data_IF_313520951259
#
_entry.id   IF_313520951259
#
_cell.length_a   1.000
_cell.length_b   1.000
_cell.length_c   1.000
_cell.angle_alpha   90.00
_cell.angle_beta   90.00
_cell.angle_gamma   90.00
#
_symmetry.space_group_name_H-M   'P 1'
#
loop_
_entity.id
_entity.type
_entity.pdbx_description
1 polymer ?
#
# COMPACT_ATOMS: atom_id res chain seq x y z
N UNK A 1 16.26 11.85 7.28
CA UNK A 1 15.29 10.69 7.35
C UNK A 1 16.14 9.25 7.69
N UNK A 2 16.48 8.99 6.14
CA UNK A 2 17.68 7.72 6.34
C UNK A 2 18.69 7.56 7.36
N UNK A 3 19.79 8.54 7.00
CA UNK A 3 20.58 8.46 8.37
C UNK A 3 19.83 8.49 9.39
N UNK A 4 19.56 9.00 10.18
CA UNK A 4 18.43 9.27 11.18
C UNK A 4 18.15 7.62 12.13
N UNK A 5 16.94 7.21 10.80
CA UNK A 5 17.02 5.57 11.22
C UNK A 5 18.06 4.95 10.47
N UNK A 6 19.20 4.72 10.65
CA UNK A 6 20.45 3.96 10.58
C UNK A 6 21.05 3.70 11.86
N UNK A 7 21.35 5.40 11.91
CA UNK A 7 21.51 5.20 13.96
C UNK A 7 20.73 5.06 14.57
N UNK A 8 19.50 4.80 14.45
CA UNK A 8 18.43 3.74 15.46
C UNK A 8 18.33 2.67 15.67
N UNK A 9 19.29 2.12 14.40
CA UNK A 9 19.06 0.68 13.97
C UNK A 9 17.32 0.36 12.93
N UNK A 10 16.91 1.41 12.47
CA UNK A 10 15.37 0.86 12.17
C UNK A 10 15.67 1.31 10.86
N UNK A 11 16.86 1.19 10.28
CA UNK A 11 16.48 1.21 8.48
C UNK A 11 15.87 0.23 7.59
N UNK A 12 16.03 -1.14 8.27
CA UNK A 12 15.08 -2.02 7.55
C UNK A 12 13.60 -2.45 8.08
N UNK A 13 13.14 -1.51 8.70
CA UNK A 13 11.62 -0.57 9.34
C UNK A 13 11.24 0.22 8.06
N UNK A 14 11.30 1.00 7.26
CA UNK A 14 11.80 2.02 7.10
C UNK A 14 11.09 1.72 5.25
N UNK A 15 9.85 2.43 4.79
CA UNK A 15 9.62 2.26 3.42
C UNK A 15 9.50 3.83 2.72
N UNK A 16 10.55 3.78 2.05
CA UNK A 16 10.81 4.90 1.35
C UNK A 16 9.66 5.53 -0.13
N UNK A 17 9.01 6.09 -0.06
CA UNK A 17 7.97 6.55 -1.31
C UNK A 17 8.52 7.28 -2.33
N UNK A 18 8.05 7.41 -3.93
CA UNK A 18 8.05 8.51 -4.36
C UNK A 18 7.43 8.27 -5.58
N UNK A 19 6.35 9.36 -5.99
CA UNK A 19 5.60 9.31 -7.56
C UNK A 19 6.55 9.37 -8.88
N UNK A 20 6.04 7.85 -9.13
CA UNK A 20 6.33 7.65 -10.91
C UNK A 20 5.68 8.12 -11.99
N UNK A 21 5.67 8.33 -12.75
CA UNK A 21 4.83 8.00 -14.13
C UNK A 21 5.29 8.10 -15.88
N UNK A 22 7.05 7.99 -15.59
CA UNK A 22 7.54 7.81 -17.08
C UNK A 22 8.95 7.16 -16.71
N UNK A 23 9.90 7.17 -17.55
CA UNK A 23 11.50 6.42 -17.34
C UNK A 23 12.05 7.23 -16.81
N UNK A 24 12.13 8.78 -17.37
CA UNK A 24 12.91 9.90 -16.88
C UNK A 24 12.72 9.71 -14.96
N UNK A 25 11.14 10.10 -14.48
CA UNK A 25 10.92 9.19 -13.01
C UNK A 25 12.02 8.15 -12.31
N UNK A 26 12.04 7.10 -13.07
CA UNK A 26 12.46 5.81 -12.87
C UNK A 26 13.81 6.32 -12.63
N UNK A 27 14.13 6.78 -13.67
CA UNK A 27 16.15 6.84 -14.15
C UNK A 27 16.16 7.79 -12.59
N UNK A 28 15.51 9.46 -12.96
CA UNK A 28 15.94 10.33 -10.94
C UNK A 28 15.69 9.18 -9.70
N UNK A 29 14.83 8.34 -10.13
CA UNK A 29 14.71 7.89 -8.48
C UNK A 29 15.57 6.84 -8.32
N UNK A 30 16.18 5.94 -9.61
CA UNK A 30 17.57 5.13 -9.48
C UNK A 30 18.90 5.64 -8.36
N UNK A 31 18.96 7.14 -9.61
CA UNK A 31 20.16 7.76 -9.09
C UNK A 31 20.56 8.18 -7.69
N UNK A 32 19.07 8.87 -7.04
CA UNK A 32 19.11 9.18 -5.75
C UNK A 32 18.79 7.85 -4.97
N UNK A 33 18.25 6.92 -5.45
CA UNK A 33 18.38 5.28 -4.40
C UNK A 33 19.51 4.99 -4.15
N UNK A 34 20.12 5.02 -5.39
CA UNK A 34 21.74 4.71 -5.13
C UNK A 34 22.91 5.46 -4.49
N UNK A 35 22.24 6.78 -4.67
CA UNK A 35 23.23 7.65 -3.36
C UNK A 35 23.04 7.29 -2.70
N UNK A 36 21.29 7.21 -2.01
CA UNK A 36 21.62 7.18 -0.26
C UNK A 36 21.68 5.54 0.09
N UNK A 37 21.98 4.65 -0.53
CA UNK A 37 22.25 3.51 -0.37
C UNK A 37 21.25 2.49 0.00
N UNK A 38 21.71 1.20 0.54
CA UNK A 38 20.34 0.08 1.09
C UNK A 38 20.02 0.23 2.29
N UNK A 39 19.33 -0.85 2.84
CA UNK A 39 18.98 -0.75 3.97
C UNK A 39 17.85 -0.74 4.34
N UNK A 40 16.94 -0.08 3.68
CA UNK A 40 15.16 0.30 3.33
C UNK A 40 14.97 -0.26 2.37
N UNK A 41 13.47 0.13 2.56
CA UNK A 41 12.15 -0.46 1.06
C UNK A 41 11.66 0.79 0.44
N UNK A 42 12.12 0.34 -0.63
CA UNK A 42 11.33 1.34 -1.75
C UNK A 42 10.01 1.07 -2.14
N UNK A 43 9.28 2.03 -1.85
CA UNK A 43 7.91 1.51 -2.89
C UNK A 43 7.55 2.56 -3.53
N UNK A 44 7.16 2.52 -4.45
CA UNK A 44 6.69 3.37 -6.37
C UNK A 44 5.15 4.07 -5.39
N UNK A 45 4.88 4.94 -6.05
CA UNK A 45 3.46 5.39 -5.80
C UNK A 45 3.16 5.69 -7.55
N UNK A 46 2.04 5.58 -8.23
CA UNK A 46 1.37 5.30 -9.23
C UNK A 46 -0.26 6.12 -8.97
N UNK A 47 -0.06 7.20 -10.31
CA UNK A 47 -1.22 7.56 -9.75
C UNK A 47 -2.01 7.51 -10.99
N UNK A 48 -3.37 8.02 -11.36
CA UNK A 48 -4.38 7.59 -12.60
C UNK A 48 -4.18 8.70 -13.50
N UNK A 49 -3.81 10.06 -12.89
CA UNK A 49 -4.20 11.29 -14.14
C UNK A 49 -2.84 11.23 -14.86
N UNK A 50 -1.69 10.16 -14.39
CA UNK A 50 -0.91 10.16 -15.33
C UNK A 50 -0.18 8.65 -15.77
N UNK A 51 -0.88 7.71 -14.88
CA UNK A 51 -0.28 6.52 -15.22
C UNK A 51 -2.18 5.57 -15.51
N UNK A 52 -1.95 5.25 -16.87
CA UNK A 52 -3.13 4.40 -17.40
C UNK A 52 -3.11 2.87 -17.56
N UNK A 53 -2.15 2.36 -17.36
CA UNK A 53 -2.02 0.90 -17.55
C UNK A 53 -0.91 0.28 -16.88
N UNK A 54 -1.05 -0.75 -16.68
CA UNK A 54 -0.31 -1.77 -15.81
C UNK A 54 1.10 -2.50 -17.02
N UNK A 55 1.17 -2.04 -17.47
CA UNK A 55 2.64 -1.74 -18.61
C UNK A 55 3.59 -1.26 -17.93
N UNK A 56 3.09 -0.19 -17.18
CA UNK A 56 4.43 1.00 -16.87
C UNK A 56 4.36 0.44 -15.11
N UNK A 57 3.18 -0.10 -14.67
CA UNK A 57 3.66 -1.03 -13.23
C UNK A 57 4.37 -2.06 -13.69
N UNK A 58 4.48 -3.21 -14.71
CA UNK A 58 6.04 -3.65 -15.30
C UNK A 58 7.28 -3.34 -15.51
N UNK A 59 7.12 -2.26 -15.63
CA UNK A 59 8.33 -1.48 -16.14
C UNK A 59 9.32 -1.07 -15.06
N UNK A 60 8.22 -0.53 -13.64
CA UNK A 60 8.61 -0.27 -12.36
C UNK A 60 9.24 -1.11 -11.50
N UNK A 61 8.48 -2.14 -12.10
CA UNK A 61 8.91 -3.89 -10.69
C UNK A 61 9.82 -4.31 -11.61
N UNK A 62 10.31 -4.40 -13.01
CA UNK A 62 11.90 -4.47 -13.45
C UNK A 62 13.14 -3.74 -12.75
N UNK A 63 12.55 -2.54 -12.30
CA UNK A 63 13.29 -1.14 -12.60
C UNK A 63 13.79 -1.26 -10.84
N UNK A 64 12.83 -1.60 -10.02
CA UNK A 64 12.79 -1.49 -8.22
C UNK A 64 12.79 -2.89 -7.59
N UNK A 65 12.22 -3.98 -7.96
CA UNK A 65 11.46 -5.47 -7.38
C UNK A 65 10.98 -4.33 -6.46
N UNK A 66 10.10 -4.08 -6.48
CA UNK A 66 9.42 -3.39 -4.96
C UNK A 66 8.32 -4.67 -4.36
N UNK A 67 7.99 -4.48 -2.87
CA UNK A 67 7.33 -5.27 -2.01
C UNK A 67 5.92 -4.90 -2.51
N UNK A 68 5.44 -3.88 -2.69
CA UNK A 68 4.03 -2.89 -2.48
C UNK A 68 4.31 -1.87 -3.68
N UNK A 69 3.28 -1.40 -4.55
CA UNK A 69 3.18 -0.21 -4.96
C UNK A 69 2.27 0.12 -4.50
N UNK A 70 1.77 1.79 -4.07
CA UNK A 70 0.82 2.74 -3.95
C UNK A 70 0.26 3.32 -4.93
N UNK A 71 -1.05 2.88 -5.06
CA UNK A 71 -2.00 3.20 -6.62
C UNK A 71 -3.06 4.45 -6.16
N UNK A 72 -3.03 5.38 -6.56
CA UNK A 72 -4.02 6.43 -6.40
C UNK A 72 -5.26 6.64 -7.21
N UNK A 73 -6.17 6.49 -7.12
CA UNK A 73 -7.51 7.02 -8.12
C UNK A 73 -8.22 7.93 -7.59
N UNK A 74 -7.46 9.06 -8.62
CA UNK A 74 -8.14 10.44 -8.17
C UNK A 74 -9.42 10.48 -8.32
N UNK A 75 -10.05 11.22 -6.97
CA UNK A 75 -11.57 11.82 -7.85
C UNK A 75 -11.89 12.82 -8.72
N UNK A 76 -10.58 13.89 -8.77
CA UNK A 76 -10.21 14.49 -9.82
C UNK A 76 -11.63 15.63 -10.12
N UNK A 77 -12.07 15.73 -9.01
CA UNK A 77 -13.97 16.59 -9.17
C UNK A 77 -14.84 16.02 -9.74
N UNK A 78 -14.84 14.65 -9.79
CA UNK A 78 -15.51 13.39 -10.05
C UNK A 78 -17.02 13.48 -8.89
N UNK A 79 -18.68 13.95 -9.79
CA UNK A 79 -19.27 13.78 -9.04
C UNK A 79 -19.81 13.05 -8.18
N UNK A 80 -19.50 11.43 -8.99
CA UNK A 80 -19.97 10.26 -8.57
C UNK A 80 -18.84 9.47 -8.21
N UNK A 81 -19.03 8.26 -7.45
CA UNK A 81 -17.74 7.57 -6.81
C UNK A 81 -17.41 6.66 -7.85
N UNK A 82 -16.16 6.40 -7.96
CA UNK A 82 -15.48 5.29 -8.88
C UNK A 82 -16.12 4.14 -8.39
N UNK A 83 -16.44 3.41 -10.07
CA UNK A 83 -17.39 2.07 -9.85
C UNK A 83 -16.41 0.79 -10.26
N UNK A 84 -15.32 1.11 -10.64
CA UNK A 84 -14.06 0.31 -11.09
C UNK A 84 -13.00 0.24 -10.10
N UNK A 85 -12.52 1.73 -9.64
CA UNK A 85 -11.31 2.15 -9.56
C UNK A 85 -10.25 2.22 -10.19
N UNK A 86 -10.46 2.68 -11.55
CA UNK A 86 -9.85 2.63 -12.22
C UNK A 86 -8.72 1.84 -12.92
N UNK A 87 -8.28 2.37 -14.04
CA UNK A 87 -6.86 1.32 -14.50
C UNK A 87 -5.97 0.83 -13.47
N UNK A 88 -5.77 1.42 -12.50
CA UNK A 88 -4.87 1.07 -11.57
C UNK A 88 -5.01 -0.24 -10.69
N UNK A 89 -6.37 -0.49 -10.67
CA UNK A 89 -6.94 -0.93 -9.37
C UNK A 89 -7.68 -2.29 -10.40
N UNK A 90 -7.61 -2.35 -11.78
CA UNK A 90 -8.36 -2.92 -12.92
C UNK A 90 -7.37 -4.93 -12.60
N UNK A 91 -8.20 -5.90 -13.12
CA UNK A 91 -7.83 -7.03 -13.60
C UNK A 91 -6.19 -6.57 -13.77
N UNK A 92 -5.83 -5.98 -15.04
CA UNK A 92 -4.59 -5.99 -15.68
C UNK A 92 -3.77 -5.93 -14.62
N UNK A 93 -3.78 -4.87 -13.80
CA UNK A 93 -3.00 -4.32 -12.73
C UNK A 93 -2.55 -5.43 -11.65
N UNK A 94 -3.55 -5.80 -11.54
CA UNK A 94 -3.73 -7.16 -10.43
C UNK A 94 -3.16 -8.41 -10.71
N UNK A 95 -3.35 -8.45 -12.00
CA UNK A 95 -2.80 -9.87 -12.85
C UNK A 95 -0.95 -9.35 -12.72
N UNK A 96 -0.39 -8.07 -12.93
CA UNK A 96 1.07 -7.70 -12.86
C UNK A 96 1.67 -8.08 -11.52
N UNK A 97 0.70 -7.59 -10.70
CA UNK A 97 1.04 -7.47 -9.08
C UNK A 97 1.24 -8.94 -8.83
N UNK A 98 0.53 -9.76 -9.03
CA UNK A 98 0.36 -11.47 -9.05
C UNK A 98 1.89 -11.99 -9.56
N UNK A 99 2.14 -11.62 -10.82
CA UNK A 99 3.06 -11.96 -11.36
C UNK A 99 4.51 -11.57 -10.61
N UNK A 100 4.83 -10.33 -10.33
CA UNK A 100 5.74 -9.32 -9.71
C UNK A 100 5.98 -10.04 -8.19
N UNK A 101 4.67 -10.70 -7.84
CA UNK A 101 4.64 -10.50 -6.28
C UNK A 101 4.98 -9.57 -5.06
N UNK A 102 4.01 -8.75 -5.61
CA UNK A 102 4.04 -7.31 -4.80
C UNK A 102 2.51 -7.00 -4.85
N UNK A 103 2.34 -6.33 -3.61
CA UNK A 103 1.21 -5.66 -3.00
C UNK A 103 0.34 -4.42 -3.62
N UNK A 104 -0.53 -4.36 -3.85
CA UNK A 104 -1.67 -3.36 -3.93
C UNK A 104 -1.67 -2.22 -2.80
N UNK A 105 -1.31 -1.09 -2.74
CA UNK A 105 -1.67 -0.08 -1.29
C UNK A 105 -2.73 0.84 -2.03
N UNK A 106 -3.86 1.11 -1.11
CA UNK A 106 -4.64 1.54 -1.18
C UNK A 106 -4.93 2.84 -0.15
N UNK A 107 -5.11 4.43 -0.36
CA UNK A 107 -5.33 5.31 0.15
C UNK A 107 -6.64 5.38 0.73
N UNK A 108 -7.13 5.56 1.34
CA UNK A 108 -8.66 5.87 2.19
C UNK A 108 -8.85 7.41 3.07
N UNK A 109 -7.15 7.56 3.42
CA UNK A 109 -7.41 8.74 4.32
C UNK A 109 -7.99 10.32 3.82
N UNK A 110 -7.94 11.28 4.53
CA UNK A 110 -8.39 12.57 4.00
C UNK A 110 -7.12 13.36 3.87
N UNK A 111 -7.22 14.06 2.61
CA UNK A 111 -6.44 15.06 2.26
C UNK A 111 -6.89 16.37 2.69
N UNK A 112 -6.26 17.05 3.52
CA UNK A 112 -6.46 18.78 4.19
C UNK A 112 -6.81 19.50 2.52
N UNK A 113 -7.85 20.24 3.27
CA UNK A 113 -8.81 21.07 1.80
C UNK A 113 -9.24 20.50 0.27
N UNK A 114 -9.34 18.85 0.64
CA UNK A 114 -9.59 18.39 -0.56
C UNK A 114 -11.27 17.13 0.03
N UNK A 115 -12.13 17.26 -1.25
CA UNK A 115 -13.08 16.38 -0.76
C UNK A 115 -13.32 14.91 -0.24
N UNK A 116 -13.67 14.40 0.47
CA UNK A 116 -13.90 12.81 0.88
C UNK A 116 -13.14 12.04 -0.12
N UNK A 117 -12.36 10.77 0.18
CA UNK A 117 -11.82 10.22 -0.63
C UNK A 117 -11.35 10.60 -1.83
N UNK A 118 -10.42 11.54 -2.24
CA UNK A 118 -10.14 12.03 -2.61
C UNK A 118 -8.71 11.28 -3.68
N UNK A 119 -8.33 10.73 -2.69
CA UNK A 119 -6.88 9.52 -3.44
C UNK A 119 -7.60 8.39 -3.83
N UNK A 120 -8.73 8.11 -3.24
CA UNK A 120 -9.67 6.67 -3.15
C UNK A 120 -10.47 7.12 -4.45
N UNK A 121 -10.98 7.78 -5.51
CA UNK A 121 -12.22 7.97 -6.31
C UNK A 121 -13.68 8.27 -5.53
N UNK A 122 -13.15 8.94 -4.37
CA UNK A 122 -14.69 9.26 -3.55
C UNK A 122 -15.17 8.05 -2.71
N UNK A 123 -13.85 7.21 -2.49
CA UNK A 123 -14.56 6.12 -1.39
C UNK A 123 -13.13 5.71 -0.26
N UNK A 124 -13.00 6.97 0.59
CA UNK A 124 -12.52 6.94 1.52
C UNK A 124 -13.02 6.96 2.98
N UNK A 125 -12.45 7.12 3.95
CA UNK A 125 -12.78 7.09 5.31
C UNK A 125 -13.86 7.36 5.48
N UNK A 126 -14.32 8.75 4.60
CA UNK A 126 -15.86 9.85 5.21
C UNK A 126 -16.85 8.48 4.47
N UNK A 127 -16.60 8.06 3.50
CA UNK A 127 -17.41 6.95 3.47
C UNK A 127 -18.16 5.56 3.97
N UNK A 128 -17.06 5.11 4.69
CA UNK A 128 -16.36 4.26 5.89
C UNK A 128 -17.27 4.62 6.97
N UNK A 129 -16.61 5.85 7.97
CA UNK A 129 -16.90 5.53 8.83
C UNK A 129 -17.80 6.48 8.89
N UNK A 130 -18.37 7.42 8.84
CA UNK A 130 -19.18 9.26 8.58
C UNK A 130 -20.49 8.59 7.91
N UNK A 131 -20.41 7.87 7.18
CA UNK A 131 -21.59 7.72 6.44
C UNK A 131 -22.03 6.13 6.92
N UNK A 132 -21.14 5.35 7.48
CA UNK A 132 -21.03 3.93 7.83
C UNK A 132 -21.99 3.10 6.87
N UNK A 133 -20.89 3.46 5.49
CA UNK A 133 -20.71 2.34 4.72
C UNK A 133 -18.92 1.64 4.05
N UNK A 134 -18.63 1.04 5.21
CA UNK A 134 -17.47 0.65 5.10
C UNK A 134 -17.13 -0.69 4.49
N UNK A 135 -18.13 -1.33 3.81
CA UNK A 135 -18.01 -1.83 2.25
C UNK A 135 -17.95 -1.31 0.76
N UNK A 136 -18.75 0.20 1.18
CA UNK A 136 -18.23 0.85 -0.10
C UNK A 136 -16.86 1.44 -0.31
N UNK A 137 -16.01 1.48 0.82
CA UNK A 137 -14.90 1.98 1.10
C UNK A 137 -13.59 0.77 1.44
N UNK A 138 -13.71 0.45 2.86
CA UNK A 138 -12.44 -0.77 2.43
C UNK A 138 -12.79 -1.83 1.68
N UNK A 139 -13.91 -2.44 2.19
CA UNK A 139 -14.41 -3.58 1.40
C UNK A 139 -14.21 -3.33 -0.47
N UNK A 140 -14.38 -2.12 -0.63
CA UNK A 140 -14.68 -2.06 -2.49
C UNK A 140 -12.86 -2.34 -2.96
N UNK A 141 -12.10 -1.53 -2.36
CA UNK A 141 -10.60 -2.16 -2.46
C UNK A 141 -10.15 -3.30 -2.26
N UNK A 142 -10.38 -4.31 -0.88
CA UNK A 142 -10.30 -5.13 -0.87
C UNK A 142 -10.81 -6.42 -2.52
N UNK A 143 -11.98 -5.99 -2.74
CA UNK A 143 -12.96 -6.64 -3.67
C UNK A 143 -11.69 -6.10 -5.31
N UNK A 144 -11.20 -5.08 -5.40
CA UNK A 144 -10.37 -4.99 -6.42
C UNK A 144 -9.35 -5.50 -6.02
N UNK A 145 -8.29 -6.04 -5.19
CA UNK A 145 -7.42 -6.80 -5.23
C UNK A 145 -6.19 -5.77 -4.23
N UNK A 146 -6.35 -4.44 -3.38
CA UNK A 146 -5.78 -3.83 -2.50
C UNK A 146 -5.44 -4.89 -1.39
N UNK A 147 -4.21 -5.01 -1.10
CA UNK A 147 -3.88 -5.76 0.47
C UNK A 147 -3.22 -5.06 1.31
N UNK A 148 -3.19 -3.96 1.22
CA UNK A 148 -2.62 -2.55 1.93
C UNK A 148 -3.82 -1.64 2.19
N UNK A 149 -3.97 -1.35 2.95
CA UNK A 149 -5.13 0.19 3.27
C UNK A 149 -4.47 0.93 4.19
N UNK A 150 -3.74 2.10 3.76
CA UNK A 150 -3.61 3.47 4.33
C UNK A 150 -4.67 4.65 5.06
N UNK A 151 -4.96 4.51 6.29
CA UNK A 151 -6.25 5.15 6.11
C UNK A 151 -6.25 5.93 8.19
N UNK A 152 -6.90 7.22 7.93
CA UNK A 152 -6.93 7.96 9.23
C UNK A 152 -7.99 7.12 10.20
N UNK A 153 -8.73 6.07 10.11
CA UNK A 153 -9.35 5.77 10.95
C UNK A 153 -8.93 4.07 11.30
N UNK A 154 -7.90 3.79 11.74
CA UNK A 154 -7.21 2.38 11.52
C UNK A 154 -8.12 1.36 12.32
N UNK A 155 -8.36 1.54 13.57
CA UNK A 155 -8.84 1.04 14.48
C UNK A 155 -10.47 0.39 13.91
N UNK A 156 -11.22 1.34 13.41
CA UNK A 156 -12.39 0.75 12.70
C UNK A 156 -12.37 -0.07 11.24
N UNK A 157 -11.23 0.07 10.25
CA UNK A 157 -10.72 -0.71 9.45
C UNK A 157 -10.07 -1.85 9.81
N UNK A 158 -9.50 -2.19 11.50
CA UNK A 158 -8.77 -3.43 11.65
C UNK A 158 -10.29 -3.93 12.33
N UNK A 159 -11.16 -3.85 12.48
CA UNK A 159 -12.23 -4.17 13.62
C UNK A 159 -13.21 -4.80 12.29
N UNK A 160 -13.45 -3.92 11.23
CA UNK A 160 -14.19 -4.13 10.12
C UNK A 160 -13.58 -5.41 9.46
N UNK A 161 -12.37 -5.24 8.53
CA UNK A 161 -11.78 -6.22 7.98
C UNK A 161 -11.62 -7.55 8.63
N UNK A 162 -11.10 -7.95 10.05
CA UNK A 162 -11.58 -8.81 10.73
C UNK A 162 -12.38 -9.61 10.81
N UNK A 163 -13.75 -8.75 11.18
CA UNK A 163 -15.06 -9.35 11.26
C UNK A 163 -15.59 -9.46 9.89
N UNK A 164 -15.50 -9.59 9.13
CA UNK A 164 -15.82 -9.79 7.50
C UNK A 164 -14.55 -10.85 6.56
N UNK A 165 -13.77 -11.36 7.21
CA UNK A 165 -12.95 -12.44 6.65
C UNK A 165 -11.92 -11.61 6.26
N UNK A 166 -11.51 -10.40 5.70
CA UNK A 166 -10.48 -10.04 4.82
C UNK A 166 -9.56 -9.83 5.76
N UNK A 167 -8.88 -10.03 7.01
CA UNK A 167 -8.00 -9.66 7.97
C UNK A 167 -7.49 -10.62 8.68
N UNK A 168 -6.90 -11.39 8.51
CA UNK A 168 -5.96 -12.35 9.86
C UNK A 168 -5.72 -11.60 11.00
N UNK A 169 -6.04 -11.50 12.01
CA UNK A 169 -5.34 -10.84 13.06
C UNK A 169 -4.13 -11.83 13.06
N UNK A 170 -2.83 -10.76 13.76
CA UNK A 170 -1.84 -11.27 14.04
C UNK A 170 -1.96 -12.15 15.47
N UNK A 171 -1.30 -13.65 15.41
CA UNK A 171 -0.99 -14.68 16.47
C UNK A 171 -0.77 -14.20 17.30
N UNK A 172 -1.24 -13.59 18.71
CA UNK A 172 -0.49 -13.32 20.06
C UNK A 172 0.21 -14.30 20.70
N UNK A 173 0.22 -15.44 19.91
CA UNK A 173 1.06 -16.65 20.18
C UNK A 173 2.68 -16.10 20.17
N UNK A 174 3.66 -15.63 20.72
CA UNK A 174 4.62 -15.50 21.11
C UNK A 174 4.87 -17.05 21.10
N UNK A 175 5.44 -17.78 20.24
CA UNK A 175 5.77 -19.29 20.50
C UNK A 175 6.95 -19.00 21.78
N UNK A 176 6.33 -19.92 22.43
CA UNK A 176 7.21 -20.05 23.79
C UNK A 176 8.21 -20.64 23.27
N UNK A 177 9.68 -20.36 23.53
CA UNK A 177 10.85 -21.08 23.04
C UNK A 177 10.73 -21.84 24.24
N UNK A 178 10.95 -23.24 23.67
CA UNK A 178 10.66 -24.40 24.99
C UNK A 178 12.42 -24.15 25.71
N UNK A 179 12.66 -24.37 26.56
CA UNK A 179 14.11 -24.15 27.31
C UNK A 179 14.50 -25.23 26.49
N UNK A 180 15.19 -25.33 26.22
CA UNK A 180 16.69 -26.40 25.86
C UNK A 180 16.76 -27.22 26.82
N UNK A 181 16.16 -28.74 26.52
CA UNK A 181 16.53 -29.57 28.15
C UNK A 181 17.99 -29.50 27.61
N UNK A 182 18.49 -29.62 29.57
CA UNK A 182 19.68 -29.64 29.93
C UNK A 182 19.63 -31.23 29.79
N UNK A 183 20.47 -31.44 28.77
CA UNK A 183 20.86 -33.04 29.41
C UNK A 183 21.70 -33.14 30.39
N UNK A 184 20.79 -34.17 31.22
CA UNK A 184 21.22 -34.98 32.58
C UNK A 184 22.28 -36.12 31.78
N UNK A 185 23.58 -35.93 31.91
CA UNK A 185 24.69 -36.77 32.13
C UNK A 185 24.22 -38.01 33.50
N UNK A 186 23.98 -39.15 33.22
CA UNK A 186 24.35 -40.00 34.62
C UNK A 186 25.21 -40.83 33.96
#
# INVERSE_FOLDING_TARGET
MIAVARDLGMAGQVIVKENLWNSQRIDAAKAVLAKAGGGFQFMPILADDAVHDAVFAGEVEKAFAPRAIELINWRNGAETLTSTGGPLFGNRMRAEAARGDWHLWADTYAIVNKPGGFLAGGRGDELAVAASLPREAWGFWVDRGATIIQTDEPKAAIEWLAANGYRVPYTTDIKQVEPAHTASIN
#
